data_IF_147616616971
#
_entry.id   IF_147616616971
#
_cell.length_a   1.000
_cell.length_b   1.000
_cell.length_c   1.000
_cell.angle_alpha   90.00
_cell.angle_beta   90.00
_cell.angle_gamma   90.00
#
_symmetry.space_group_name_H-M   'P 1'
#
loop_
_entity.id
_entity.type
_entity.pdbx_description
1 polymer ?
#
# COMPACT_ATOMS: atom_id res chain seq x y z
N UNK A 1 11.16 -7.27 -12.64
CA UNK A 1 11.22 -7.73 -11.04
C UNK A 1 11.05 -8.91 -11.30
N UNK A 2 11.61 -9.97 -10.83
CA UNK A 2 10.70 -11.39 -10.18
C UNK A 2 9.95 -11.23 -8.91
N UNK A 3 9.51 -12.00 -8.43
CA UNK A 3 8.54 -12.68 -7.73
C UNK A 3 9.50 -12.66 -6.01
N UNK A 4 10.47 -12.86 -6.38
CA UNK A 4 11.47 -13.05 -4.95
C UNK A 4 11.64 -11.20 -5.02
N UNK A 5 11.88 -10.74 -5.76
CA UNK A 5 12.38 -8.76 -5.25
C UNK A 5 11.25 -8.45 -5.31
N UNK A 6 9.95 -8.80 -5.90
CA UNK A 6 8.89 -8.28 -5.13
C UNK A 6 8.35 -8.57 -4.11
N UNK A 7 8.54 -9.73 -3.05
CA UNK A 7 8.02 -9.89 -2.43
C UNK A 7 9.01 -9.60 -1.18
N UNK A 8 10.36 -9.67 -1.35
CA UNK A 8 11.37 -9.09 -0.39
C UNK A 8 11.09 -7.37 0.12
N UNK A 9 11.10 -6.97 -1.37
CA UNK A 9 10.22 -5.39 -1.21
C UNK A 9 9.39 -5.31 -0.24
N UNK A 10 8.16 -6.04 -0.54
CA UNK A 10 7.25 -5.54 -0.13
C UNK A 10 6.90 -5.71 1.56
N UNK A 11 7.96 -7.03 1.95
CA UNK A 11 8.32 -7.09 3.35
C UNK A 11 8.69 -6.17 3.94
N UNK A 12 9.98 -5.57 3.47
CA UNK A 12 10.62 -4.72 3.74
C UNK A 12 10.13 -3.18 4.11
N UNK A 13 8.67 -2.83 3.28
CA UNK A 13 8.16 -1.56 2.97
C UNK A 13 6.77 -1.84 3.94
N UNK A 14 6.79 -2.81 4.26
CA UNK A 14 5.16 -2.87 5.53
C UNK A 14 6.23 -2.61 6.66
N UNK A 15 7.17 -3.23 7.09
CA UNK A 15 7.94 -2.73 8.19
C UNK A 15 7.96 -1.51 8.53
N UNK A 16 8.82 -1.19 7.40
CA UNK A 16 8.84 0.77 7.12
C UNK A 16 7.64 1.25 7.86
N UNK A 17 6.76 1.28 6.79
CA UNK A 17 5.13 1.74 7.15
C UNK A 17 4.63 1.22 8.67
N UNK A 18 4.85 0.28 8.66
CA UNK A 18 4.07 -0.45 10.57
C UNK A 18 4.77 0.60 11.26
N UNK A 19 6.35 0.99 11.50
CA UNK A 19 6.95 1.42 12.22
C UNK A 19 6.38 3.32 11.79
N UNK A 20 6.62 3.59 10.96
CA UNK A 20 5.80 4.52 11.01
C UNK A 20 4.63 5.25 11.57
N UNK A 21 3.77 4.01 11.49
CA UNK A 21 2.39 4.28 12.02
C UNK A 21 2.89 4.46 13.71
N UNK A 22 3.43 3.90 14.14
CA UNK A 22 3.81 3.91 15.35
C UNK A 22 3.81 5.49 16.19
N UNK A 23 4.80 6.00 15.10
CA UNK A 23 4.94 8.09 15.38
C UNK A 23 3.77 8.58 14.53
N UNK A 24 2.96 7.88 13.68
CA UNK A 24 2.04 9.03 13.36
C UNK A 24 0.46 8.25 13.26
N UNK A 25 -0.11 7.81 14.62
CA UNK A 25 -1.11 7.45 14.80
C UNK A 25 -2.48 7.95 13.88
N UNK A 26 -2.29 9.20 13.64
CA UNK A 26 -3.56 9.93 13.13
C UNK A 26 -3.59 9.39 12.10
N UNK A 27 -2.43 8.67 11.19
CA UNK A 27 -2.81 8.06 9.97
C UNK A 27 -3.97 6.47 9.90
N UNK A 28 -3.99 6.20 11.37
CA UNK A 28 -4.79 4.91 11.74
C UNK A 28 -6.14 5.17 11.41
N UNK A 29 -6.74 6.49 11.83
CA UNK A 29 -7.94 7.20 11.00
C UNK A 29 -8.40 7.39 10.01
N UNK A 30 -7.41 7.01 8.75
CA UNK A 30 -7.77 6.84 7.20
C UNK A 30 -7.75 5.39 6.86
N UNK A 31 -7.45 4.57 8.11
CA UNK A 31 -7.42 3.16 7.37
C UNK A 31 -8.74 2.58 7.65
N UNK A 32 -9.79 2.01 6.61
CA UNK A 32 -11.32 1.40 6.90
C UNK A 32 -10.64 0.40 7.56
N UNK A 33 -11.98 -0.15 8.48
CA UNK A 33 -12.05 -1.42 9.13
C UNK A 33 -11.61 -2.68 8.52
N UNK A 34 -10.85 -3.48 8.47
CA UNK A 34 -10.57 -4.56 8.00
C UNK A 34 -9.98 -4.37 6.20
N UNK A 35 -9.34 -2.66 5.71
CA UNK A 35 -9.03 -2.60 4.90
C UNK A 35 -7.87 -3.61 4.62
N UNK A 36 -7.88 -3.62 2.92
CA UNK A 36 -6.39 -4.13 2.50
C UNK A 36 -6.01 -3.08 1.94
N UNK A 37 -4.57 -2.83 2.48
CA UNK A 37 -3.56 -1.84 2.24
C UNK A 37 -2.81 -2.42 1.09
N UNK A 38 -2.47 -1.32 0.34
CA UNK A 38 -2.02 -1.66 -0.84
C UNK A 38 -0.12 -0.38 -0.71
N UNK A 39 0.98 -1.00 -0.71
CA UNK A 39 1.79 0.10 -0.25
C UNK A 39 2.93 0.31 -2.13
N UNK A 40 2.45 1.79 -2.28
CA UNK A 40 3.35 2.42 -3.29
C UNK A 40 4.67 2.95 -3.33
N UNK A 41 5.53 3.47 -3.56
CA UNK A 41 6.70 4.10 -3.67
C UNK A 41 6.34 5.35 -5.03
N UNK A 42 7.16 6.65 -4.63
CA UNK A 42 7.20 7.43 -5.69
C UNK A 42 8.18 7.27 -7.21
N UNK A 43 8.94 6.53 -6.94
CA UNK A 43 9.78 6.60 -8.11
C UNK A 43 9.90 4.49 -8.11
N UNK A 44 9.06 3.90 -8.32
CA UNK A 44 8.57 2.35 -8.70
C UNK A 44 7.79 2.01 -9.24
N UNK A 45 7.14 2.30 -10.54
CA UNK A 45 6.36 2.15 -11.31
C UNK A 45 5.98 0.80 -11.52
N UNK A 46 7.29 -0.45 -11.82
CA UNK A 46 7.15 -1.40 -12.17
C UNK A 46 6.20 -2.54 -10.58
N UNK A 47 7.04 -1.90 -9.69
CA UNK A 47 6.32 -2.41 -7.95
C UNK A 47 5.15 -1.85 -7.84
N UNK A 48 4.68 -0.43 -8.17
CA UNK A 48 3.39 -0.17 -7.78
C UNK A 48 2.38 -1.17 -8.72
N UNK A 49 2.71 -1.37 -9.83
CA UNK A 49 1.81 -2.06 -10.93
C UNK A 49 1.28 -3.21 -10.25
N UNK A 50 2.18 -4.13 -10.11
CA UNK A 50 2.19 -5.34 -9.10
C UNK A 50 1.74 -5.43 -7.80
N UNK A 51 2.17 -4.60 -7.51
CA UNK A 51 1.31 -4.23 -5.99
C UNK A 51 -0.37 -3.67 -5.93
N UNK A 52 -0.79 -2.90 -6.56
CA UNK A 52 -2.04 -2.45 -7.55
C UNK A 52 -2.69 -3.39 -8.03
N UNK A 53 -2.19 -4.27 -8.83
CA UNK A 53 -2.94 -5.78 -9.85
C UNK A 53 -3.27 -6.81 -8.72
N UNK A 54 -2.44 -7.26 -7.40
CA UNK A 54 -2.43 -7.82 -6.73
C UNK A 54 -3.75 -7.73 -5.25
N UNK A 55 -3.67 -5.82 -5.34
CA UNK A 55 -4.74 -5.22 -4.25
C UNK A 55 -6.27 -5.63 -5.30
N UNK A 56 -6.05 -5.17 -6.13
CA UNK A 56 -7.44 -5.18 -6.58
C UNK A 56 -8.07 -6.47 -6.79
N UNK A 57 -7.11 -7.42 -7.56
CA UNK A 57 -7.69 -9.12 -7.71
C UNK A 57 -8.08 -9.48 -6.21
N UNK A 58 -7.78 -8.68 -5.09
CA UNK A 58 -8.04 -9.69 -3.53
C UNK A 58 -9.42 -8.44 -2.74
N UNK A 59 -9.68 -7.41 -3.98
CA UNK A 59 -10.53 -6.08 -3.26
C UNK A 59 -12.21 -6.53 -3.34
N UNK A 60 -12.60 -8.12 -4.09
CA UNK A 60 -14.15 -8.17 -4.08
C UNK A 60 -14.35 -8.54 -2.47
N UNK A 61 -14.04 -8.41 -1.31
CA UNK A 61 -14.79 -7.86 0.26
C UNK A 61 -14.39 -7.41 0.67
N UNK A 62 -13.39 -6.44 0.71
CA UNK A 62 -12.58 -5.07 1.65
C UNK A 62 -12.69 -4.33 0.78
N UNK A 63 -12.46 -2.80 2.00
CA UNK A 63 -12.14 -1.39 1.30
C UNK A 63 -10.77 -1.64 0.95
N UNK A 64 -10.32 -1.12 -0.23
CA UNK A 64 -8.85 -0.84 -0.19
C UNK A 64 -7.94 0.48 -0.18
N UNK A 65 -7.08 0.23 0.24
CA UNK A 65 -6.21 1.69 0.36
C UNK A 65 -4.66 1.35 -0.12
N UNK A 66 -4.40 2.57 -0.56
CA UNK A 66 -2.91 2.29 -1.16
C UNK A 66 -2.21 3.43 0.47
N UNK A 67 -1.00 2.96 0.94
CA UNK A 67 -0.21 3.62 1.27
C UNK A 67 1.02 3.77 0.86
N UNK A 68 0.92 5.30 -0.08
CA UNK A 68 2.09 5.83 -0.96
C UNK A 68 3.21 6.63 -0.08
N UNK A 69 4.21 6.09 -0.08
CA UNK A 69 5.57 6.22 0.09
C UNK A 69 6.03 7.29 -0.75
N UNK A 70 6.63 8.18 0.05
CA UNK A 70 7.15 9.54 -0.27
C UNK A 70 8.86 9.06 0.25
N UNK A 71 9.75 10.50 0.16
CA UNK A 71 11.19 10.03 0.40
C UNK A 71 11.23 9.35 1.89
N UNK A 72 10.68 10.28 2.52
CA UNK A 72 10.50 10.03 4.28
C UNK A 72 9.07 10.22 4.72
N UNK A 73 7.78 10.35 4.17
CA UNK A 73 6.85 10.66 4.86
C UNK A 73 5.85 9.19 3.75
N UNK A 74 4.51 9.04 4.36
CA UNK A 74 3.52 7.92 4.33
C UNK A 74 2.25 9.09 3.97
N UNK A 75 1.49 8.24 2.98
CA UNK A 75 -0.05 9.17 3.01
C UNK A 75 -0.61 8.01 2.77
N UNK A 76 -2.17 8.51 3.04
CA UNK A 76 -2.80 7.27 3.35
C UNK A 76 -4.00 7.32 1.74
N UNK A 77 -4.89 6.85 1.36
CA UNK A 77 -5.84 6.97 0.22
C UNK A 77 -6.78 6.20 0.17
N UNK A 78 -7.94 6.14 0.03
CA UNK A 78 -8.59 5.46 -0.57
C UNK A 78 -8.50 5.09 -2.15
N UNK A 79 -8.51 3.46 -2.66
CA UNK A 79 -8.43 3.42 -3.72
C UNK A 79 -9.83 3.00 -4.23
N UNK A 80 -10.52 3.70 -5.05
CA UNK A 80 -11.67 3.47 -5.43
C UNK A 80 -11.64 2.61 -6.91
N UNK A 81 -12.10 1.80 -7.53
CA UNK A 81 -12.06 1.36 -9.16
C UNK A 81 -12.11 2.88 -10.02
N UNK A 82 -10.93 2.70 -10.95
CA UNK A 82 -11.61 3.90 -11.88
C UNK A 82 -13.02 3.47 -12.60
N UNK A 83 -14.10 4.05 -12.98
CA UNK A 83 -14.98 3.63 -13.51
C UNK A 83 -14.71 3.96 -14.89
N UNK A 84 -14.94 2.20 -15.44
CA UNK A 84 -13.93 2.28 -16.89
C UNK A 84 -15.16 2.93 -17.97
#
# INVERSE_FOLDING_TARGET
>A
MSTREYIDKNIRLIKEFDTYLLDHPELYDDIPNKATVVITVDDDQEFNAESLRIGFLRKARRPLVEARKSSQSWSIRALTPQAA
#
